data_IF_820563238565
#
_entry.id   IF_820563238565
#
_cell.length_a   1.000
_cell.length_b   1.000
_cell.length_c   1.000
_cell.angle_alpha   90.00
_cell.angle_beta   90.00
_cell.angle_gamma   90.00
#
_symmetry.space_group_name_H-M   'P 1'
#
loop_
_entity.id
_entity.type
_entity.pdbx_description
1 polymer ?
2 non-polymer ?
3 water ?
#
# COMPACT_ATOMS: atom_id res chain seq x y z
N UNK A 7 -11.47 6.50 9.72
CA UNK A 7 -10.64 6.53 8.47
C UNK A 7 -9.56 5.50 8.55
N UNK A 8 -9.27 4.86 7.40
CA UNK A 8 -8.29 3.78 7.39
C UNK A 8 -6.84 4.24 7.30
N UNK A 9 -6.60 5.56 7.47
CA UNK A 9 -5.29 6.12 7.35
C UNK A 9 -4.97 7.28 8.27
N UNK A 10 -3.67 7.48 8.45
CA UNK A 10 -3.15 8.58 9.21
C UNK A 10 -2.29 9.47 8.29
N UNK A 11 -2.42 10.78 8.49
CA UNK A 11 -1.65 11.80 7.77
C UNK A 11 -0.50 12.18 8.67
N UNK A 12 0.73 11.90 8.23
CA UNK A 12 1.88 12.23 9.06
C UNK A 12 2.49 13.54 8.68
N UNK A 13 3.13 14.18 9.66
CA UNK A 13 3.71 15.49 9.43
C UNK A 13 4.82 15.50 8.40
N UNK A 14 5.46 14.36 8.17
CA UNK A 14 6.50 14.35 7.17
C UNK A 14 5.99 14.17 5.72
N UNK A 15 4.67 14.20 5.51
CA UNK A 15 4.13 14.03 4.19
C UNK A 15 3.82 12.58 3.80
N UNK A 16 4.10 11.64 4.70
CA UNK A 16 3.80 10.22 4.45
C UNK A 16 2.44 9.85 5.05
N UNK A 17 2.04 8.60 4.82
CA UNK A 17 0.76 8.11 5.29
C UNK A 17 0.94 6.74 5.89
N UNK A 18 0.09 6.41 6.85
CA UNK A 18 -0.01 5.02 7.34
C UNK A 18 -1.41 4.52 7.00
N UNK A 19 -1.49 3.37 6.30
CA UNK A 19 -2.78 2.78 5.94
C UNK A 19 -2.91 1.40 6.55
N UNK A 20 -4.15 1.04 6.91
CA UNK A 20 -4.44 -0.36 7.21
C UNK A 20 -4.13 -1.21 5.97
N UNK A 21 -3.53 -2.39 6.18
CA UNK A 21 -3.16 -3.23 5.02
C UNK A 21 -4.37 -3.69 4.20
N UNK A 22 -5.51 -3.88 4.86
CA UNK A 22 -6.69 -4.35 4.16
C UNK A 22 -7.38 -3.29 3.34
N UNK A 23 -6.88 -2.04 3.38
CA UNK A 23 -7.60 -0.97 2.64
C UNK A 23 -7.64 -1.30 1.15
N UNK A 24 -8.81 -1.19 0.52
CA UNK A 24 -8.85 -1.46 -0.90
C UNK A 24 -7.99 -0.44 -1.67
N UNK A 25 -7.46 -0.84 -2.82
CA UNK A 25 -6.77 0.14 -3.66
C UNK A 25 -7.70 1.26 -4.09
N UNK A 26 -8.97 0.92 -4.35
CA UNK A 26 -10.01 1.95 -4.61
C UNK A 26 -9.99 3.02 -3.52
N UNK A 27 -10.04 2.57 -2.27
CA UNK A 27 -10.11 3.51 -1.16
C UNK A 27 -8.79 4.26 -0.98
N UNK A 28 -7.65 3.62 -1.25
CA UNK A 28 -6.40 4.38 -1.21
C UNK A 28 -6.44 5.51 -2.26
N UNK A 29 -6.87 5.21 -3.48
CA UNK A 29 -6.94 6.24 -4.50
C UNK A 29 -7.92 7.32 -4.11
N UNK A 30 -9.03 6.93 -3.47
CA UNK A 30 -10.03 7.91 -2.98
C UNK A 30 -9.41 8.86 -1.96
N UNK A 31 -8.77 8.31 -0.92
CA UNK A 31 -8.27 9.15 0.16
C UNK A 31 -7.02 9.93 -0.23
N UNK A 32 -6.22 9.44 -1.19
CA UNK A 32 -5.02 10.16 -1.59
C UNK A 32 -5.21 10.95 -2.87
N UNK A 33 -6.46 11.05 -3.37
CA UNK A 33 -6.74 11.84 -4.55
C UNK A 33 -5.85 11.41 -5.67
N UNK A 34 -5.84 10.11 -5.97
CA UNK A 34 -5.01 9.55 -7.05
C UNK A 34 -5.82 9.27 -8.31
N UNK A 35 -5.16 9.34 -9.47
CA UNK A 35 -5.84 8.93 -10.71
C UNK A 35 -6.09 7.41 -10.74
N UNK A 36 -6.98 6.98 -11.62
CA UNK A 36 -7.41 5.59 -11.66
C UNK A 36 -6.29 4.63 -11.94
N UNK A 37 -5.29 5.08 -12.71
CA UNK A 37 -4.19 4.21 -13.10
C UNK A 37 -2.99 4.31 -12.18
N UNK A 38 -3.13 4.86 -10.99
CA UNK A 38 -1.99 5.08 -10.11
C UNK A 38 -1.18 3.80 -9.87
N UNK A 39 -1.88 2.66 -9.70
CA UNK A 39 -1.20 1.40 -9.38
C UNK A 39 -1.11 0.47 -10.58
N UNK A 40 -1.50 1.00 -11.74
CA UNK A 40 -1.18 0.34 -13.01
C UNK A 40 -1.75 -1.04 -13.21
N UNK A 41 -1.19 -1.78 -14.17
CA UNK A 41 -1.69 -3.11 -14.48
C UNK A 41 -1.51 -4.04 -13.30
N UNK A 42 -0.41 -3.92 -12.58
CA UNK A 42 -0.20 -4.76 -11.44
C UNK A 42 -1.35 -4.57 -10.43
N UNK A 43 -1.68 -3.30 -10.16
CA UNK A 43 -2.74 -3.02 -9.20
C UNK A 43 -4.07 -3.58 -9.65
N UNK A 44 -4.28 -3.70 -10.96
CA UNK A 44 -5.54 -4.21 -11.48
C UNK A 44 -5.72 -5.70 -11.13
N UNK A 45 -4.64 -6.38 -10.73
CA UNK A 45 -4.68 -7.80 -10.43
C UNK A 45 -5.08 -8.10 -8.98
N UNK A 46 -5.20 -7.06 -8.16
CA UNK A 46 -5.43 -7.26 -6.73
C UNK A 46 -6.46 -6.27 -6.21
N UNK A 47 -6.88 -6.48 -4.97
CA UNK A 47 -7.94 -5.67 -4.38
C UNK A 47 -7.51 -4.71 -3.29
N UNK A 48 -6.40 -5.01 -2.61
CA UNK A 48 -6.02 -4.24 -1.42
C UNK A 48 -4.57 -3.77 -1.46
N UNK A 49 -4.25 -2.86 -0.56
CA UNK A 49 -2.89 -2.37 -0.46
C UNK A 49 -1.89 -3.47 -0.10
N UNK A 50 -2.25 -4.32 0.86
CA UNK A 50 -1.37 -5.44 1.17
C UNK A 50 -1.30 -6.38 -0.05
N UNK A 51 -2.39 -6.54 -0.79
CA UNK A 51 -2.33 -7.36 -2.01
C UNK A 51 -1.36 -6.80 -3.02
N UNK A 52 -1.34 -5.47 -3.19
CA UNK A 52 -0.39 -4.86 -4.13
C UNK A 52 1.05 -5.16 -3.65
N UNK A 53 1.30 -5.05 -2.35
CA UNK A 53 2.63 -5.35 -1.82
C UNK A 53 3.02 -6.78 -2.17
N UNK A 54 2.09 -7.73 -1.95
CA UNK A 54 2.40 -9.13 -2.27
C UNK A 54 2.61 -9.35 -3.77
N UNK A 55 1.85 -8.62 -4.58
CA UNK A 55 1.97 -8.76 -6.04
C UNK A 55 3.32 -8.25 -6.52
N UNK A 56 3.84 -7.20 -5.88
CA UNK A 56 5.17 -6.70 -6.24
C UNK A 56 6.28 -7.65 -5.77
N UNK A 57 6.18 -8.11 -4.53
CA UNK A 57 7.31 -8.81 -3.89
C UNK A 57 7.29 -10.32 -4.09
N UNK A 58 6.11 -10.89 -4.26
CA UNK A 58 5.96 -12.31 -4.59
C UNK A 58 6.66 -13.22 -3.58
N UNK A 59 6.48 -12.89 -2.31
CA UNK A 59 7.04 -13.69 -1.21
C UNK A 59 6.25 -13.39 0.05
N UNK A 60 6.37 -14.25 1.05
CA UNK A 60 5.69 -13.95 2.32
C UNK A 60 6.33 -12.71 2.93
N UNK A 61 5.52 -11.82 3.49
CA UNK A 61 6.04 -10.54 4.00
C UNK A 61 6.59 -10.59 5.41
N UNK A 62 7.47 -9.63 5.71
CA UNK A 62 7.95 -9.38 7.06
C UNK A 62 7.82 -7.89 7.35
N UNK A 63 7.74 -7.58 8.64
CA UNK A 63 7.89 -6.18 9.05
C UNK A 63 9.25 -5.66 8.56
N UNK A 64 9.23 -4.42 8.03
CA UNK A 64 10.44 -3.81 7.49
C UNK A 64 10.61 -3.97 5.99
N UNK A 65 9.85 -4.87 5.38
CA UNK A 65 9.96 -5.04 3.94
C UNK A 65 9.49 -3.77 3.24
N UNK A 66 10.10 -3.50 2.09
CA UNK A 66 9.69 -2.38 1.25
C UNK A 66 9.39 -2.85 -0.18
N UNK A 67 8.64 -2.02 -0.91
CA UNK A 67 8.31 -2.33 -2.30
C UNK A 67 8.16 -1.00 -3.01
N UNK A 68 8.44 -0.98 -4.31
CA UNK A 68 8.32 0.25 -5.10
C UNK A 68 7.37 0.02 -6.26
N UNK A 69 6.47 0.98 -6.51
CA UNK A 69 5.70 1.01 -7.74
C UNK A 69 5.65 2.50 -8.07
N UNK A 70 6.60 2.95 -8.90
CA UNK A 70 6.85 4.39 -9.00
C UNK A 70 5.55 5.14 -9.33
N UNK A 71 5.30 6.29 -8.69
CA UNK A 71 6.18 7.05 -7.79
C UNK A 71 6.06 6.65 -6.33
N UNK A 72 5.40 5.52 -6.05
CA UNK A 72 5.13 5.13 -4.66
C UNK A 72 6.20 4.22 -4.09
N UNK A 73 6.43 4.38 -2.80
CA UNK A 73 7.25 3.44 -2.05
C UNK A 73 6.44 3.02 -0.83
N UNK A 74 6.43 1.72 -0.57
CA UNK A 74 5.63 1.13 0.50
C UNK A 74 6.53 0.43 1.50
N UNK A 75 6.17 0.47 2.78
CA UNK A 75 6.92 -0.28 3.77
C UNK A 75 5.93 -0.97 4.71
N UNK A 76 6.17 -2.26 5.01
CA UNK A 76 5.31 -2.95 5.99
C UNK A 76 5.77 -2.47 7.36
N UNK A 77 4.90 -1.74 8.07
CA UNK A 77 5.30 -1.23 9.37
C UNK A 77 4.76 -2.08 10.53
N UNK A 78 3.66 -2.81 10.30
CA UNK A 78 3.12 -3.70 11.35
C UNK A 78 2.53 -4.94 10.72
N UNK A 79 2.69 -6.07 11.43
CA UNK A 79 2.03 -7.32 11.09
C UNK A 79 1.46 -7.90 12.36
N UNK A 80 0.41 -8.70 12.23
CA UNK A 80 0.02 -9.60 13.34
C UNK A 80 0.77 -10.91 13.10
N UNK A 81 0.30 -12.06 13.57
CA UNK A 81 1.13 -13.24 13.41
C UNK A 81 1.25 -13.66 11.95
N UNK A 82 0.29 -13.33 11.11
CA UNK A 82 0.29 -13.79 9.72
C UNK A 82 0.03 -12.76 8.65
N UNK A 83 -0.46 -11.57 9.01
CA UNK A 83 -0.97 -10.62 8.00
C UNK A 83 -0.31 -9.26 8.12
N UNK A 84 -0.12 -8.61 6.97
CA UNK A 84 0.23 -7.19 6.98
C UNK A 84 -0.94 -6.39 7.49
N UNK A 85 -0.74 -5.65 8.59
CA UNK A 85 -1.82 -4.83 9.14
C UNK A 85 -1.58 -3.33 8.96
N UNK A 86 -0.35 -2.89 8.70
CA UNK A 86 -0.15 -1.47 8.40
C UNK A 86 0.96 -1.34 7.38
N UNK A 87 0.71 -0.47 6.40
CA UNK A 87 1.68 -0.11 5.39
C UNK A 87 1.87 1.40 5.39
N UNK A 88 3.14 1.81 5.39
CA UNK A 88 3.49 3.20 5.15
C UNK A 88 3.59 3.47 3.66
N UNK A 89 2.96 4.58 3.22
CA UNK A 89 3.17 5.11 1.86
C UNK A 89 4.04 6.35 2.04
N UNK A 90 5.21 6.35 1.42
CA UNK A 90 6.12 7.49 1.56
C UNK A 90 5.56 8.71 0.85
N UNK A 91 6.11 9.90 1.16
CA UNK A 91 5.63 11.08 0.40
C UNK A 91 5.90 10.86 -1.08
N UNK A 92 5.02 11.35 -1.95
CA UNK A 92 5.21 11.17 -3.40
C UNK A 92 4.94 12.47 -4.14
N UNK A 93 5.61 12.68 -5.24
CA UNK A 93 5.29 13.83 -6.09
C UNK A 93 4.42 13.33 -7.26
X LIG B 1 10.62 0.66 -9.97
X LIG B 1 11.38 -0.40 -9.41
X LIG B 1 9.17 0.12 -10.15
X LIG B 1 8.26 1.19 -10.43
X LIG B 1 9.02 -0.93 -11.27
X LIG B 1 7.64 -1.38 -11.45
X LIG C 1 -14.93 14.62 -1.93
X LIG C 1 -14.41 15.12 -0.73
X LIG C 1 -14.64 13.09 -2.01
X LIG C 1 -15.43 12.32 -1.11
X LIG C 1 -15.26 12.72 -3.32
X LIG C 1 -15.18 11.29 -3.61
#
# INVERSE_FOLDING_TARGET
SNAEEELPFKVLGDGSYLFEGKTSLSDVRHYLDLPENAFGELGDEVDTLSGLFLEIKQELPHVGDTAVYEPFRFQVTQMDKRRIIEIKIFPFE
GOL C1 O1 C2 O2 C3 O3
GOL C1 O1 C2 O2 C3 O3
#
